data_IF_633368681881
#
_entry.id   IF_633368681881
#
_cell.length_a   1.000
_cell.length_b   1.000
_cell.length_c   1.000
_cell.angle_alpha   90.00
_cell.angle_beta   90.00
_cell.angle_gamma   90.00
#
_symmetry.space_group_name_H-M   'P 1'
#
loop_
_entity.id
_entity.type
_entity.pdbx_description
1 polymer ?
#
# COMPACT_ATOMS: atom_id res chain seq x y z
N UNK A 1 -4.46 -7.57 1.71
CA UNK A 1 -3.71 -7.92 1.40
C UNK A 1 -3.26 -9.30 1.69
N UNK A 2 -3.14 -9.89 2.97
CA UNK A 2 -3.63 -11.19 3.61
C UNK A 2 -4.47 -11.93 2.71
N UNK A 3 -5.99 -12.00 2.62
CA UNK A 3 -6.65 -12.19 1.85
C UNK A 3 -6.55 -12.52 0.44
N UNK A 4 -6.10 -11.48 -0.19
CA UNK A 4 -5.66 -11.83 -1.71
C UNK A 4 -4.91 -12.49 -2.12
N UNK A 5 -3.83 -12.14 -1.21
CA UNK A 5 -2.41 -12.73 -1.99
C UNK A 5 -2.11 -14.55 -1.29
N UNK A 6 -3.47 -14.76 -0.48
CA UNK A 6 -3.72 -16.23 -0.35
C UNK A 6 -4.86 -17.32 -0.17
N UNK A 7 -4.90 -17.43 -1.58
CA UNK A 7 -6.30 -17.84 -2.11
C UNK A 7 -6.07 -19.23 -1.88
N UNK A 8 -6.61 -20.49 -1.46
CA UNK A 8 -6.25 -21.40 -1.69
C UNK A 8 -6.28 -22.18 -2.93
N UNK A 9 -6.73 -21.63 -3.98
CA UNK A 9 -6.48 -22.06 -5.83
C UNK A 9 -6.54 -21.07 -6.55
N UNK A 10 -5.76 -20.81 -6.79
CA UNK A 10 -5.67 -19.08 -7.77
C UNK A 10 -6.40 -19.68 -9.28
N UNK A 11 -6.93 -20.81 -9.56
CA UNK A 11 -8.01 -20.64 -10.43
C UNK A 11 -8.97 -20.36 -10.21
N UNK A 12 -9.60 -20.59 -8.79
CA UNK A 12 -10.60 -20.35 -8.14
C UNK A 12 -10.99 -19.14 -7.44
N UNK A 13 -10.55 -18.27 -7.82
CA UNK A 13 -11.09 -16.86 -7.06
C UNK A 13 -12.34 -16.37 -7.36
N UNK A 14 -12.63 -15.81 -6.38
CA UNK A 14 -14.01 -14.76 -6.61
C UNK A 14 -13.75 -12.69 -7.06
N UNK A 15 -14.02 -12.77 -8.29
CA UNK A 15 -13.79 -11.48 -9.14
C UNK A 15 -13.38 -10.18 -8.21
N UNK A 16 -14.12 -9.75 -6.84
CA UNK A 16 -13.83 -8.79 -6.12
C UNK A 16 -12.26 -9.03 -5.98
N UNK A 17 -11.67 -10.35 -5.75
CA UNK A 17 -10.54 -10.89 -5.36
C UNK A 17 -9.21 -11.05 -6.27
N UNK A 18 -9.69 -10.81 -7.40
CA UNK A 18 -8.77 -10.95 -8.35
C UNK A 18 -8.37 -9.51 -9.03
N UNK A 19 -7.01 -9.45 -9.72
CA UNK A 19 -6.91 -7.76 -10.22
C UNK A 19 -7.29 -8.13 -11.48
N UNK A 20 -7.61 -6.96 -11.67
CA UNK A 20 -7.89 -6.25 -13.23
C UNK A 20 -6.43 -7.08 -14.09
N UNK A 21 -7.07 -7.48 -15.02
CA UNK A 21 -6.07 -7.38 -16.21
C UNK A 21 -5.13 -6.65 -16.76
N UNK A 22 -5.49 -5.50 -16.84
CA UNK A 22 -4.17 -4.52 -17.07
C UNK A 22 -5.19 -2.87 -17.26
N UNK A 23 -6.15 -2.78 -17.66
CA UNK A 23 -6.57 -1.45 -17.57
C UNK A 23 -7.74 -1.74 -16.25
N UNK A 24 -8.33 -0.70 -16.06
CA UNK A 24 -9.75 -0.50 -14.48
C UNK A 24 -9.26 -1.15 -13.57
N UNK A 25 -9.98 -1.58 -13.05
CA UNK A 25 -9.69 -2.31 -11.26
C UNK A 25 -10.90 -2.75 -11.10
N UNK A 26 -10.37 -3.48 -10.01
CA UNK A 26 -11.14 -3.99 -8.62
C UNK A 26 -10.83 -3.66 -7.50
N UNK A 27 -12.18 -4.34 -6.55
CA UNK A 27 -11.60 -3.97 -5.07
C UNK A 27 -10.30 -4.32 -4.19
N UNK A 28 -9.73 -5.36 -5.21
CA UNK A 28 -8.49 -6.19 -4.77
C UNK A 28 -6.93 -4.76 -4.98
N UNK A 29 -7.23 -4.01 -6.21
CA UNK A 29 -6.54 -3.33 -6.42
C UNK A 29 -6.46 -2.47 -5.70
N UNK A 30 -7.17 -1.27 -4.98
CA UNK A 30 -7.69 -0.14 -4.00
C UNK A 30 -6.57 -0.83 -2.83
N UNK A 31 -6.31 -2.21 -1.93
CA UNK A 31 -5.99 -2.40 -0.85
C UNK A 31 -4.02 -1.76 -0.93
N UNK A 32 -3.54 -2.02 -1.87
CA UNK A 32 -1.91 -0.85 -1.58
C UNK A 32 -2.24 0.52 -2.04
N UNK A 33 -2.57 0.94 -2.63
CA UNK A 33 -2.89 2.49 -2.98
C UNK A 33 -3.79 2.63 -1.46
N UNK A 34 -4.31 2.25 -0.97
CA UNK A 34 -5.06 2.19 0.52
C UNK A 34 -3.80 2.30 1.78
N UNK A 35 -3.04 1.40 1.47
CA UNK A 35 -2.13 1.23 2.52
C UNK A 35 -0.76 2.41 2.43
N UNK A 36 -0.53 2.65 0.86
CA UNK A 36 0.71 3.89 0.90
C UNK A 36 -0.29 5.61 1.31
N UNK A 37 -1.58 5.73 1.29
CA UNK A 37 -2.18 6.50 1.84
C UNK A 37 -2.05 6.83 3.12
N UNK A 38 -2.67 6.00 3.78
CA UNK A 38 -2.50 5.46 5.24
C UNK A 38 -1.15 5.95 5.78
N UNK A 39 -0.07 5.28 5.37
CA UNK A 39 1.35 5.52 5.32
C UNK A 39 1.38 7.52 5.42
N UNK A 40 1.13 7.84 4.50
CA UNK A 40 0.92 9.34 5.15
C UNK A 40 0.15 10.37 6.18
N UNK A 41 -0.88 9.97 5.82
CA UNK A 41 -1.92 10.38 7.40
C UNK A 41 -1.15 9.98 8.48
N UNK A 42 -0.84 8.37 8.60
CA UNK A 42 -0.12 8.20 10.23
C UNK A 42 1.34 9.07 9.99
N UNK A 43 2.18 9.27 8.81
CA UNK A 43 3.18 9.99 9.19
C UNK A 43 3.22 11.26 9.82
N UNK A 44 2.04 12.10 9.60
CA UNK A 44 1.79 13.78 9.90
C UNK A 44 1.24 13.16 11.69
N UNK A 45 0.37 12.46 12.27
CA UNK A 45 0.40 12.44 13.65
C UNK A 45 2.03 12.07 14.13
N UNK A 46 2.66 10.94 13.93
CA UNK A 46 4.06 10.25 14.10
C UNK A 46 4.93 11.57 14.41
N UNK A 47 5.31 12.41 13.44
CA UNK A 47 6.05 13.64 13.40
C UNK A 47 5.71 14.60 14.14
N UNK A 48 4.27 14.90 14.36
CA UNK A 48 3.64 15.91 15.43
C UNK A 48 3.92 15.18 16.83
N UNK A 49 3.77 14.18 17.22
CA UNK A 49 3.91 13.52 18.93
C UNK A 49 5.37 13.41 19.30
N UNK A 50 6.55 12.80 17.88
CA UNK A 50 7.85 13.41 18.30
C UNK A 50 8.34 14.36 18.28
N UNK A 51 7.82 15.42 17.54
CA UNK A 51 8.50 17.16 17.76
C UNK A 51 7.48 17.56 19.12
N UNK A 52 6.27 17.00 19.38
CA UNK A 52 6.02 17.48 20.93
C UNK A 52 6.73 16.95 22.08
N UNK A 53 7.82 16.12 21.87
CA UNK A 53 8.80 15.12 22.57
C UNK A 53 9.94 15.78 22.45
N UNK A 54 9.98 17.24 21.35
CA UNK A 54 11.10 17.65 21.06
C UNK A 54 12.52 17.11 20.54
N UNK A 55 12.09 16.24 19.22
CA UNK A 55 12.95 15.40 18.28
C UNK A 55 12.88 16.42 17.46
N UNK A 56 14.48 16.90 16.86
CA UNK A 56 15.09 17.74 15.38
C UNK A 56 14.48 17.37 14.32
N UNK A 57 14.90 17.73 13.80
CA UNK A 57 14.27 17.56 12.23
C UNK A 57 15.17 16.78 11.72
N UNK A 58 16.52 16.67 12.08
CA UNK A 58 17.65 15.70 11.88
C UNK A 58 16.97 14.13 12.35
N UNK A 59 16.93 14.26 13.77
CA UNK A 59 16.38 13.13 14.38
C UNK A 59 15.57 12.57 13.47
N UNK A 60 14.45 13.33 13.13
CA UNK A 60 13.41 12.43 12.37
C UNK A 60 13.56 12.21 11.28
N UNK A 61 14.91 12.66 10.23
CA UNK A 61 15.48 12.08 8.89
C UNK A 61 16.03 10.97 9.17
N UNK A 62 16.40 10.75 10.33
CA UNK A 62 17.58 9.93 10.66
C UNK A 62 16.27 8.28 10.97
N UNK A 63 15.73 8.87 11.89
CA UNK A 63 14.71 7.99 11.98
C UNK A 63 13.49 7.20 10.57
N UNK A 64 13.38 8.50 9.64
CA UNK A 64 12.84 7.82 8.41
C UNK A 64 13.41 7.09 8.04
N UNK A 65 15.26 7.56 7.32
CA UNK A 65 15.88 6.95 6.78
C UNK A 65 16.28 5.49 7.73
N UNK A 66 16.06 5.72 8.41
CA UNK A 66 16.85 3.98 9.20
C UNK A 66 15.45 2.75 9.23
N UNK A 67 14.10 3.59 9.30
CA UNK A 67 12.91 2.57 9.13
C UNK A 67 12.59 2.36 7.35
N UNK A 68 13.32 3.49 6.53
CA UNK A 68 13.20 2.96 5.00
C UNK A 68 13.95 1.45 4.73
N UNK A 69 15.09 1.74 5.53
CA UNK A 69 16.35 0.77 5.30
C UNK A 69 15.79 -0.60 5.97
N UNK A 70 14.93 -0.54 7.06
CA UNK A 70 14.67 -1.69 7.37
C UNK A 70 13.86 -2.26 6.90
N UNK A 71 12.64 -1.49 6.01
CA UNK A 71 11.66 -2.39 5.37
C UNK A 71 11.67 -2.66 3.78
N UNK A 72 12.88 -1.92 3.42
CA UNK A 72 13.94 -2.32 2.50
C UNK A 72 14.40 -3.69 2.27
N UNK A 73 15.03 -3.91 3.40
CA UNK A 73 16.01 -4.97 3.57
C UNK A 73 14.68 -6.12 4.06
N UNK A 74 14.09 -6.00 4.52
CA UNK A 74 12.82 -6.96 5.04
C UNK A 74 12.48 -7.78 3.31
N UNK A 75 11.89 -6.44 2.41
CA UNK A 75 11.18 -6.92 1.50
C UNK A 75 12.38 -7.89 0.44
N UNK A 76 13.46 -7.11 0.51
CA UNK A 76 14.82 -8.02 -0.51
C UNK A 76 14.82 -9.54 0.35
N UNK A 77 14.78 -10.04 1.39
CA UNK A 77 15.06 -10.71 2.38
C UNK A 77 13.55 -11.80 2.04
N UNK A 78 12.25 -11.03 1.68
CA UNK A 78 11.20 -11.77 1.23
C UNK A 78 11.60 -12.38 -0.62
N UNK A 79 12.00 -11.46 -1.11
CA UNK A 79 11.79 -11.85 -2.91
C UNK A 79 13.27 -12.89 -2.76
N UNK A 80 14.29 -12.87 -1.90
CA UNK A 80 15.78 -13.66 -1.82
C UNK A 80 15.02 -15.35 -1.34
N UNK A 81 14.01 -15.24 -0.53
CA UNK A 81 14.01 -16.50 0.34
C UNK A 81 13.64 -17.34 -0.39
N UNK A 82 14.09 -18.93 -0.33
CA UNK A 82 14.84 -19.21 0.22
C UNK A 82 16.18 -19.53 -0.20
N UNK A 83 16.16 -19.17 -1.54
CA UNK A 83 17.63 -19.59 -2.58
C UNK A 83 17.99 -18.96 -2.36
N UNK A 84 18.18 -17.52 -2.01
CA UNK A 84 18.51 -16.32 -2.64
C UNK A 84 19.64 -15.94 -3.94
N UNK A 85 19.19 -16.28 -5.36
CA UNK A 85 20.12 -16.16 -6.55
C UNK A 85 20.15 -14.84 -6.94
N UNK A 86 21.26 -14.01 -6.24
CA UNK A 86 21.64 -12.79 -6.28
C UNK A 86 21.58 -12.08 -7.60
N UNK A 87 21.83 -13.38 -8.69
CA UNK A 87 22.06 -12.89 -10.36
C UNK A 87 20.90 -12.38 -10.84
N UNK A 88 19.07 -12.74 -9.78
CA UNK A 88 18.12 -12.58 -10.78
C UNK A 88 17.03 -12.10 -9.95
N UNK A 89 17.73 -12.40 -8.45
CA UNK A 89 16.55 -11.83 -7.65
C UNK A 89 15.78 -10.64 -7.65
N UNK A 90 14.34 -10.84 -7.53
CA UNK A 90 13.75 -9.37 -7.70
C UNK A 90 13.72 -8.44 -6.67
N UNK A 91 14.47 -7.21 -7.61
CA UNK A 91 14.95 -6.26 -6.96
C UNK A 91 13.15 -5.29 -6.18
N UNK A 92 12.29 -4.80 -6.99
CA UNK A 92 11.26 -4.40 -6.86
C UNK A 92 10.50 -5.38 -5.84
N UNK A 93 9.32 -4.78 -5.61
CA UNK A 93 8.67 -5.35 -4.66
C UNK A 93 7.85 -4.33 -3.25
N UNK A 94 6.41 -4.95 -3.18
CA UNK A 94 5.61 -4.26 -2.25
C UNK A 94 6.41 -3.72 -1.32
N UNK A 95 7.02 -3.74 -0.09
CA UNK A 95 7.76 -3.35 1.07
C UNK A 95 8.64 -2.48 0.44
N UNK A 96 9.73 -2.89 -0.75
CA UNK A 96 10.47 -1.81 -1.33
C UNK A 96 9.81 -0.37 -1.68
N UNK A 97 8.98 -0.56 -2.39
CA UNK A 97 7.78 0.42 -2.74
C UNK A 97 7.68 1.50 -1.82
N UNK A 98 6.76 0.88 -0.75
CA UNK A 98 6.35 1.78 0.54
C UNK A 98 7.58 1.85 1.47
N UNK A 99 8.90 1.30 1.46
CA UNK A 99 10.56 2.44 1.78
C UNK A 99 10.91 3.06 1.48
N UNK A 100 10.80 3.21 -0.46
CA UNK A 100 11.06 4.36 -1.36
C UNK A 100 9.80 5.63 -1.35
N UNK A 101 8.66 5.36 -1.52
CA UNK A 101 8.31 6.56 -1.10
C UNK A 101 7.75 6.87 0.42
N UNK A 102 7.90 6.14 1.37
CA UNK A 102 7.43 7.01 2.66
C UNK A 102 9.09 7.62 3.13
N UNK A 103 10.63 7.20 2.39
CA UNK A 103 11.26 7.79 2.81
C UNK A 103 11.29 9.41 1.60
N UNK A 104 11.13 9.36 0.67
CA UNK A 104 10.61 10.57 -0.17
C UNK A 104 10.05 11.45 0.32
N UNK A 105 8.56 10.99 0.54
CA UNK A 105 7.52 11.50 0.64
C UNK A 105 7.77 12.34 2.17
N UNK A 106 8.55 11.68 3.18
CA UNK A 106 8.96 11.88 4.09
C UNK A 106 9.90 13.27 4.64
N UNK A 107 11.29 12.89 3.50
CA UNK A 107 11.75 14.27 3.53
C UNK A 107 11.26 15.77 2.52
N UNK A 108 10.32 15.20 1.84
CA UNK A 108 9.78 16.23 0.83
C UNK A 108 8.54 16.91 2.23
N UNK A 109 8.23 16.32 3.23
CA UNK A 109 7.45 17.17 4.57
C UNK A 109 8.61 17.53 5.35
N UNK A 110 9.66 17.05 5.46
CA UNK A 110 10.32 17.71 6.53
C UNK A 110 11.05 18.69 5.82
N UNK A 111 11.38 19.20 4.38
CA UNK A 111 11.61 20.30 3.83
C UNK A 111 11.04 21.52 4.30
N UNK A 112 9.34 20.92 4.26
CA UNK A 112 8.32 21.86 3.80
C UNK A 112 8.11 22.62 5.36
N UNK A 113 8.88 22.19 6.24
CA UNK A 113 8.05 22.13 7.61
C UNK A 113 8.38 23.09 8.14
N UNK A 114 7.71 24.53 8.50
CA UNK A 114 8.10 25.68 9.01
C UNK A 114 9.12 25.68 10.11
N UNK A 115 9.92 26.87 10.33
CA UNK A 115 10.38 26.63 11.80
C UNK A 115 9.47 26.72 13.32
N UNK A 116 9.45 26.74 13.84
CA UNK A 116 8.70 26.73 15.12
C UNK A 116 8.58 27.54 15.59
N UNK A 117 7.14 28.59 15.50
CA UNK A 117 6.91 29.75 16.17
C UNK A 117 6.93 30.24 17.83
N UNK A 118 7.02 31.57 18.14
CA UNK A 118 7.37 31.90 19.51
C UNK A 118 6.63 31.13 20.45
N UNK A 119 5.45 30.76 20.11
CA UNK A 119 4.43 29.43 20.92
C UNK A 119 5.06 27.82 20.93
N UNK A 120 6.44 27.96 19.93
CA UNK A 120 6.87 26.18 19.98
C UNK A 120 6.27 25.66 18.63
N UNK A 121 5.31 26.30 17.88
CA UNK A 121 4.17 25.63 17.16
C UNK A 121 4.96 25.19 15.57
N UNK A 122 5.33 23.75 15.47
CA UNK A 122 5.59 23.70 13.71
C UNK A 122 4.54 23.75 13.38
N UNK A 123 4.70 24.24 11.97
CA UNK A 123 3.18 24.14 11.08
C UNK A 123 3.85 23.51 9.56
N UNK A 124 2.97 22.72 8.94
CA UNK A 124 3.58 22.27 7.59
C UNK A 124 3.08 23.45 6.20
N UNK A 125 3.71 23.89 5.94
CA UNK A 125 3.63 24.69 4.30
C UNK A 125 2.99 23.69 3.76
N UNK A 126 1.75 23.89 3.61
CA UNK A 126 0.83 23.11 2.50
C UNK A 126 1.17 23.11 0.97
N UNK A 127 1.33 24.16 0.32
CA UNK A 127 1.73 24.85 -0.83
C UNK A 127 2.76 23.75 -1.27
N UNK A 128 4.08 23.59 -1.02
CA UNK A 128 4.94 22.92 -1.54
C UNK A 128 4.59 21.09 -1.79
N UNK A 129 3.75 20.65 -1.28
CA UNK A 129 3.36 19.68 -0.63
C UNK A 129 2.52 19.07 -1.99
N UNK A 130 1.54 20.27 -2.19
CA UNK A 130 0.61 20.35 -3.10
C UNK A 130 1.43 20.34 -4.82
N UNK A 131 2.16 21.52 -4.24
CA UNK A 131 3.37 21.44 -5.85
C UNK A 131 3.87 20.23 -5.76
N UNK A 132 4.66 19.10 -5.26
CA UNK A 132 5.30 18.56 -5.08
C UNK A 132 4.38 17.25 -5.60
N UNK A 133 3.18 17.37 -5.43
CA UNK A 133 2.06 16.03 -5.73
C UNK A 133 1.84 15.75 -7.31
N UNK A 134 1.51 17.27 -7.53
CA UNK A 134 1.28 17.88 -8.91
C UNK A 134 1.85 17.97 -9.50
N UNK A 135 3.81 17.97 -9.56
CA UNK A 135 4.17 17.72 -10.35
C UNK A 135 4.75 16.33 -11.12
N UNK A 136 4.45 15.65 -9.70
CA UNK A 136 4.57 13.82 -9.94
C UNK A 136 3.36 13.55 -10.64
N UNK A 137 2.30 13.61 -10.96
CA UNK A 137 1.19 13.43 -10.90
C UNK A 137 1.27 14.28 -12.83
N UNK A 138 1.34 14.81 -13.16
CA UNK A 138 1.27 15.52 -14.33
C UNK A 138 2.94 15.49 -14.95
N UNK A 139 3.53 15.74 -14.26
CA UNK A 139 5.29 15.27 -14.89
C UNK A 139 5.10 13.61 -15.32
N UNK A 140 4.49 12.38 -14.57
CA UNK A 140 4.65 11.64 -15.02
C UNK A 140 3.60 10.98 -15.90
N UNK A 141 2.58 11.61 -15.94
CA UNK A 141 1.49 11.82 -17.28
C UNK A 141 2.12 12.26 -18.74
N UNK A 142 2.89 13.62 -18.66
CA UNK A 142 3.42 13.85 -19.62
C UNK A 142 4.90 13.05 -20.08
N UNK A 143 5.29 12.45 -19.28
CA UNK A 143 6.48 11.51 -19.63
C UNK A 143 5.98 9.81 -20.35
N UNK A 144 5.04 9.95 -19.72
CA UNK A 144 4.39 8.44 -20.56
C UNK A 144 3.73 8.73 -21.37
N UNK A 145 3.06 10.05 -21.77
CA UNK A 145 2.47 10.32 -23.11
C UNK A 145 3.30 10.62 -24.08
N UNK A 146 4.64 11.20 -23.58
CA UNK A 146 4.95 12.19 -25.09
C UNK A 146 6.59 11.85 -24.80
N UNK A 147 7.01 11.04 -24.21
CA UNK A 147 8.62 10.37 -24.21
C UNK A 147 8.37 9.25 -25.35
N UNK A 148 9.45 9.08 -26.32
CA UNK A 148 9.02 8.15 -27.36
C UNK A 148 10.10 6.93 -27.03
N UNK A 149 9.64 5.94 -26.86
CA UNK A 149 9.50 4.60 -26.52
C UNK A 149 10.63 3.66 -27.40
N UNK A 150 11.55 3.54 -27.61
CA UNK A 150 12.58 3.14 -28.89
C UNK A 150 12.27 1.86 -29.36
N UNK A 151 12.04 1.30 -30.76
CA UNK A 151 10.80 0.18 -31.13
C UNK A 151 9.36 0.65 -30.76
N UNK A 152 8.66 0.98 -29.81
CA UNK A 152 7.63 1.26 -29.77
C UNK A 152 6.76 2.80 -30.07
N UNK A 153 7.24 3.88 -29.90
CA UNK A 153 6.93 5.28 -30.18
C UNK A 153 6.75 5.87 -28.96
N UNK A 154 5.41 6.30 -29.60
CA UNK A 154 5.15 7.70 -28.36
C UNK A 154 3.61 6.96 -27.90
N UNK A 155 3.53 7.43 -26.46
CA UNK A 155 2.39 6.97 -25.67
C UNK A 155 1.57 5.62 -25.51
N UNK A 156 2.51 4.93 -25.47
CA UNK A 156 2.22 3.15 -25.47
C UNK A 156 1.90 3.09 -23.76
N UNK A 157 1.14 2.37 -23.95
CA UNK A 157 0.79 2.04 -22.33
C UNK A 157 0.57 0.77 -22.03
N UNK A 158 0.88 0.04 -23.14
CA UNK A 158 0.79 -1.74 -23.40
C UNK A 158 1.81 -1.97 -22.32
N UNK A 159 1.77 -3.42 -21.55
CA UNK A 159 2.35 -3.96 -20.67
C UNK A 159 4.19 -3.94 -21.22
N UNK A 160 4.29 -4.09 -22.65
CA UNK A 160 6.06 -4.22 -23.10
C UNK A 160 5.92 -2.91 -23.63
N UNK A 161 5.25 -2.15 -24.30
CA UNK A 161 6.01 -1.13 -24.87
C UNK A 161 5.47 0.33 -24.31
N UNK A 162 5.67 0.43 -22.98
CA UNK A 162 5.30 1.54 -22.18
C UNK A 162 6.34 2.18 -21.66
N UNK A 163 6.74 3.33 -21.35
CA UNK A 163 7.84 3.89 -21.05
C UNK A 163 8.68 3.31 -19.62
N UNK A 164 7.89 2.68 -18.74
CA UNK A 164 8.08 2.28 -17.69
C UNK A 164 8.83 0.63 -17.82
N UNK A 165 8.53 0.10 -18.37
CA UNK A 165 8.47 -1.21 -18.66
C UNK A 165 9.96 -1.26 -19.97
N UNK A 166 10.14 -0.32 -20.62
CA UNK A 166 11.50 0.25 -21.19
C UNK A 166 12.31 0.44 -19.71
N UNK A 167 12.29 1.42 -19.33
CA UNK A 167 13.24 1.68 -17.93
C UNK A 167 13.48 0.72 -17.40
N UNK A 168 12.46 0.40 -16.59
CA UNK A 168 12.71 -1.43 -15.91
C UNK A 168 13.26 -2.12 -16.30
N UNK A 169 13.38 -3.05 -17.96
CA UNK A 169 14.43 -3.57 -18.45
C UNK A 169 15.85 -3.03 -18.72
N UNK A 170 15.72 -2.03 -19.18
CA UNK A 170 17.29 -1.25 -19.14
C UNK A 170 18.20 -1.24 -17.55
N UNK A 171 17.58 -1.03 -16.89
CA UNK A 171 17.98 -0.29 -15.16
C UNK A 171 18.04 -1.80 -14.58
N UNK A 172 17.21 -2.55 -14.72
CA UNK A 172 17.36 -3.82 -13.61
C UNK A 172 17.46 -5.21 -14.19
N UNK A 173 17.55 -5.45 -15.60
CA UNK A 173 17.47 -6.23 -16.76
C UNK A 173 16.53 -7.83 -15.70
N UNK A 174 17.93 -8.75 -15.21
CA UNK A 174 17.07 -9.27 -14.82
C UNK A 174 16.75 -9.60 -13.76
N UNK A 175 16.36 -8.85 -12.90
CA UNK A 175 15.77 -8.51 -11.43
C UNK A 175 14.57 -8.13 -11.37
N UNK A 176 13.34 -8.15 -12.49
CA UNK A 176 12.20 -7.65 -12.96
C UNK A 176 11.43 -9.32 -12.06
N UNK A 177 10.44 -8.67 -11.98
CA UNK A 177 9.23 -9.95 -11.75
C UNK A 177 9.03 -11.04 -12.69
N UNK A 178 9.22 -12.78 -12.29
CA UNK A 178 9.66 -13.80 -13.31
C UNK A 178 8.11 -13.56 -14.17
N UNK A 179 7.26 -13.00 -13.55
CA UNK A 179 6.00 -13.97 -14.45
C UNK A 179 5.75 -12.65 -15.28
N UNK A 180 6.03 -11.68 -15.43
CA UNK A 180 5.83 -10.51 -15.91
C UNK A 180 7.28 -10.64 -17.50
N UNK A 181 8.28 -10.75 -16.70
CA UNK A 181 9.69 -10.55 -17.60
C UNK A 181 10.35 -9.74 -18.19
N UNK A 182 9.04 -8.13 -18.58
CA UNK A 182 9.70 -7.35 -19.38
C UNK A 182 8.96 -5.87 -18.65
N UNK A 183 8.30 -6.13 -17.48
CA UNK A 183 7.74 -5.19 -16.64
C UNK A 183 7.75 -5.50 -15.18
N UNK A 184 7.43 -4.45 -14.39
CA UNK A 184 7.49 -4.85 -12.75
C UNK A 184 6.36 -3.73 -12.71
N UNK A 185 5.37 -4.17 -11.55
CA UNK A 185 4.13 -3.75 -11.20
C UNK A 185 4.81 -2.77 -9.72
N UNK A 186 5.37 -3.01 -9.57
CA UNK A 186 6.10 -1.99 -8.57
C UNK A 186 7.73 -1.12 -9.25
N UNK A 187 7.71 -1.18 -10.16
CA UNK A 187 8.89 -0.34 -11.11
C UNK A 187 9.28 1.11 -10.85
N UNK A 188 10.61 1.15 -11.00
CA UNK A 188 11.30 2.49 -11.43
C UNK A 188 10.18 3.46 -11.75
N UNK A 189 9.53 3.66 -12.48
CA UNK A 189 8.92 4.62 -12.99
C UNK A 189 7.48 4.94 -12.07
N UNK A 190 6.85 3.99 -12.19
CA UNK A 190 5.28 3.93 -11.08
C UNK A 190 5.59 4.01 -10.11
N UNK A 191 6.66 4.00 -9.52
CA UNK A 191 7.15 4.54 -7.97
C UNK A 191 7.03 6.14 -8.01
N UNK A 192 7.11 7.00 -8.46
CA UNK A 192 7.04 8.40 -9.16
C UNK A 192 5.30 8.61 -8.43
N UNK A 193 4.44 8.68 -9.46
CA UNK A 193 2.89 8.58 -8.71
C UNK A 193 2.79 7.53 -7.56
N UNK A 194 3.02 6.75 -7.24
CA UNK A 194 3.07 6.47 -5.69
C UNK A 194 3.53 7.08 -4.64
N UNK A 195 4.67 7.87 -4.75
CA UNK A 195 5.41 9.07 -3.64
C UNK A 195 4.30 9.68 -3.45
N UNK A 196 3.68 10.12 -4.54
CA UNK A 196 2.54 11.30 -4.86
C UNK A 196 0.98 10.75 -4.12
N UNK A 197 0.98 9.40 -4.20
CA UNK A 197 0.00 8.56 -3.39
C UNK A 197 -0.03 9.18 -1.66
N UNK A 198 1.11 8.80 -1.19
CA UNK A 198 1.44 9.18 -0.08
C UNK A 198 1.28 10.56 0.16
N UNK A 199 1.78 11.85 -0.75
CA UNK A 199 1.37 13.10 -0.36
C UNK A 199 0.13 13.14 -0.30
N UNK A 200 -0.68 12.69 -0.89
CA UNK A 200 -1.92 13.01 -0.73
C UNK A 200 -2.34 12.56 0.63
N UNK A 201 -2.46 11.78 1.00
CA UNK A 201 -2.40 11.16 2.88
C UNK A 201 -1.95 12.15 3.61
N UNK A 202 -0.20 12.51 3.50
CA UNK A 202 0.08 13.71 4.08
C UNK A 202 -0.69 15.06 4.01
N UNK A 203 -1.54 15.63 3.17
CA UNK A 203 -2.41 16.41 3.02
C UNK A 203 -3.33 16.13 4.04
N UNK A 204 -4.00 15.20 3.65
CA UNK A 204 -5.07 14.22 4.35
C UNK A 204 -5.06 14.50 5.81
N UNK A 205 -3.81 14.27 6.80
CA UNK A 205 -3.46 13.90 7.82
C UNK A 205 -2.81 15.22 8.31
N UNK A 206 -2.55 16.20 7.35
CA UNK A 206 -2.70 17.73 8.11
C UNK A 206 -3.78 18.54 8.36
N UNK A 207 -4.99 18.54 7.35
CA UNK A 207 -5.78 18.93 7.74
C UNK A 207 -6.76 18.02 8.65
N UNK A 208 -6.54 16.88 9.08
CA UNK A 208 -7.25 16.19 9.87
C UNK A 208 -6.46 16.78 11.58
N UNK A 209 -4.93 17.32 11.76
CA UNK A 209 -4.80 17.40 12.44
C UNK A 209 -4.62 19.35 12.80
N UNK A 210 -5.32 19.54 11.78
CA UNK A 210 -5.16 21.53 12.00
C UNK A 210 -6.48 21.85 12.92
N UNK A 211 -5.88 22.56 13.89
CA UNK A 211 -6.59 23.38 14.98
C UNK A 211 -8.09 24.10 14.99
N UNK A 212 -7.62 24.70 13.68
CA UNK A 212 -9.15 25.04 12.98
C UNK A 212 -10.64 24.40 13.41
N UNK A 213 -10.39 23.78 13.32
CA UNK A 213 -11.55 22.72 13.55
C UNK A 213 -11.35 21.76 14.67
N UNK A 214 -11.98 22.33 15.68
CA UNK A 214 -11.55 21.65 17.05
C UNK A 214 -11.68 20.28 17.89
N UNK A 215 -11.17 19.21 18.21
CA UNK A 215 -11.48 17.86 18.00
C UNK A 215 -12.55 17.37 19.24
N UNK A 216 -13.28 16.78 18.89
CA UNK A 216 -14.53 16.02 20.41
C UNK A 216 -15.06 15.14 19.97
N UNK A 217 -15.29 14.52 20.35
CA UNK A 217 -16.31 13.52 20.14
C UNK A 217 -17.74 13.83 19.74
N UNK A 218 -18.16 13.21 18.78
CA UNK A 218 -19.54 14.28 18.63
C UNK A 218 -20.00 15.45 17.91
N UNK A 219 -18.52 15.89 18.18
CA UNK A 219 -18.62 17.82 18.08
C UNK A 219 -18.89 18.20 16.97
N UNK A 220 -19.49 19.31 16.59
CA UNK A 220 -19.72 19.89 15.02
C UNK A 220 -18.40 19.88 13.96
N UNK A 221 -17.07 20.14 14.77
CA UNK A 221 -15.74 19.76 14.42
C UNK A 221 -15.47 18.42 13.55
N UNK A 222 -16.10 17.64 14.50
CA UNK A 222 -15.65 15.89 14.09
C UNK A 222 -16.86 15.93 12.63
N UNK A 223 -17.77 16.31 12.77
CA UNK A 223 -18.77 16.30 11.44
C UNK A 223 -18.00 16.98 10.25
N UNK A 224 -17.94 18.19 10.45
CA UNK A 224 -16.82 18.61 9.33
C UNK A 224 -15.45 18.43 9.02
N UNK A 225 -14.92 17.56 9.41
CA UNK A 225 -13.76 16.85 9.00
C UNK A 225 -14.47 15.35 8.17
N UNK A 226 -15.15 14.88 8.61
CA UNK A 226 -16.30 13.55 8.34
C UNK A 226 -16.93 14.28 6.66
N UNK A 227 -17.56 15.11 7.14
CA UNK A 227 -18.43 15.81 5.32
C UNK A 227 -17.18 16.40 4.26
N UNK A 228 -15.94 16.73 4.77
CA UNK A 228 -14.86 17.43 3.96
C UNK A 228 -14.01 16.12 3.51
N UNK A 229 -13.73 14.72 4.51
CA UNK A 229 -13.11 13.60 3.52
C UNK A 229 -14.42 12.91 2.20
N UNK A 230 -15.54 12.88 3.00
CA UNK A 230 -16.27 12.56 2.31
C UNK A 230 -16.64 13.26 0.49
N UNK A 231 -16.60 14.63 0.90
CA UNK A 231 -16.80 15.20 -0.23
C UNK A 231 -15.48 15.36 -1.01
N UNK A 232 -14.14 15.49 -0.71
CA UNK A 232 -12.78 15.98 -0.92
C UNK A 232 -12.48 14.23 -1.90
N UNK A 233 -13.26 13.08 -1.13
CA UNK A 233 -12.95 11.61 -1.87
C UNK A 233 -14.39 11.76 -2.85
N UNK A 234 -15.46 11.99 -2.64
CA UNK A 234 -16.42 11.70 -3.89
C UNK A 234 -16.03 12.88 -5.21
N UNK A 235 -15.15 14.25 -5.05
CA UNK A 235 -14.52 15.02 -5.77
C UNK A 235 -13.43 13.91 -6.87
N UNK A 236 -12.39 13.19 -5.91
CA UNK A 236 -11.29 12.35 -6.28
C UNK A 236 -11.81 11.47 -7.14
N UNK A 237 -13.12 10.85 -6.91
CA UNK A 237 -13.38 9.49 -7.45
C UNK A 237 -13.53 9.81 -9.23
N UNK A 238 -14.98 10.92 -9.06
CA UNK A 238 -15.43 11.85 -10.00
C UNK A 238 -14.02 12.48 -11.40
N UNK A 239 -13.37 12.96 -10.74
CA UNK A 239 -12.22 13.33 -11.19
C UNK A 239 -11.09 12.54 -11.99
N UNK A 240 -11.22 11.27 -11.13
CA UNK A 240 -10.33 10.05 -11.47
C UNK A 240 -11.15 9.16 -12.85
N UNK A 241 -12.37 9.45 -12.53
CA UNK A 241 -13.12 9.12 -13.43
C UNK A 241 -13.15 9.59 -14.78
N UNK A 242 -13.05 10.79 -14.70
CA UNK A 242 -13.14 11.78 -16.03
C UNK A 242 -11.41 11.61 -16.54
N UNK A 243 -10.70 11.36 -16.05
CA UNK A 243 -9.20 11.19 -16.59
C UNK A 243 -9.07 9.89 -16.99
N UNK A 244 -9.68 8.58 -16.52
CA UNK A 244 -9.88 7.86 -17.42
C UNK A 244 -9.57 7.58 -19.24
N UNK A 245 -10.55 8.10 -19.43
CA UNK A 245 -9.93 8.07 -20.91
C UNK A 245 -8.97 8.17 -21.50
N UNK A 246 -8.51 9.74 -21.02
CA UNK A 246 -7.14 10.32 -21.37
C UNK A 246 -5.61 9.66 -20.84
N UNK A 247 -5.92 8.86 -19.91
CA UNK A 247 -4.89 8.01 -18.75
C UNK A 247 -5.66 7.33 -17.93
N UNK A 248 -5.74 5.62 -18.96
CA UNK A 248 -6.52 4.77 -17.93
C UNK A 248 -6.16 4.39 -16.08
N UNK A 249 -7.35 4.14 -16.08
CA UNK A 249 -6.79 3.80 -14.73
C UNK A 249 -6.26 2.65 -14.42
N UNK A 250 -4.94 2.50 -14.14
CA UNK A 250 -4.06 1.51 -14.45
C UNK A 250 -3.32 0.93 -12.82
N UNK A 251 -3.34 0.33 -12.33
CA UNK A 251 -2.53 -0.46 -11.20
C UNK A 251 -1.09 -0.58 -11.35
N UNK A 252 -0.88 -1.36 -12.52
CA UNK A 252 0.13 -2.15 -12.38
C UNK A 252 1.34 -0.60 -13.47
N UNK A 253 1.02 0.03 -14.29
CA UNK A 253 0.96 1.39 -14.36
C UNK A 253 1.55 2.49 -13.33
N UNK A 254 0.69 2.27 -12.75
CA UNK A 254 0.46 3.43 -11.27
C UNK A 254 -0.16 4.83 -11.40
N UNK A 255 -0.95 4.77 -12.50
CA UNK A 255 -1.65 5.79 -13.34
C UNK A 255 -1.73 7.16 -12.23
N UNK A 256 -1.38 8.64 -13.30
CA UNK A 256 -2.09 9.42 -12.25
C UNK A 256 -3.96 9.62 -11.97
N UNK A 257 -4.32 9.11 -12.95
CA UNK A 257 -5.84 8.60 -12.88
C UNK A 257 -6.33 7.93 -12.17
N UNK A 258 -5.59 6.99 -11.71
CA UNK A 258 -5.86 5.58 -10.58
C UNK A 258 -5.19 6.37 -9.04
N UNK A 259 -4.24 7.01 -8.88
CA UNK A 259 -3.83 7.82 -7.93
C UNK A 259 -5.10 8.75 -7.43
N UNK A 260 -5.65 9.47 -8.49
CA UNK A 260 -6.52 10.59 -7.82
C UNK A 260 -7.97 9.43 -7.36
N UNK A 261 -8.33 8.45 -8.44
CA UNK A 261 -9.38 7.60 -7.64
C UNK A 261 -9.22 7.00 -6.66
N UNK A 262 -8.14 6.25 -6.79
CA UNK A 262 -7.93 5.61 -5.08
C UNK A 262 -7.76 6.45 -3.86
N UNK A 263 -7.28 7.53 -4.15
CA UNK A 263 -6.89 8.82 -3.24
C UNK A 263 -8.37 8.84 -2.73
N UNK A 264 -9.10 9.60 -3.61
CA UNK A 264 -10.45 9.45 -3.31
C UNK A 264 -11.15 8.48 -2.71
N UNK A 265 -10.90 7.04 -2.88
CA UNK A 265 -11.79 5.89 -2.44
C UNK A 265 -11.72 6.08 -0.86
N UNK A 266 -9.77 6.11 -0.77
CA UNK A 266 -9.19 6.01 0.29
C UNK A 266 -9.92 7.48 1.56
N UNK A 267 -10.22 8.10 0.90
CA UNK A 267 -10.78 9.67 1.61
C UNK A 267 -12.47 9.29 2.01
N UNK A 268 -13.13 8.64 1.04
CA UNK A 268 -14.45 8.06 1.30
C UNK A 268 -14.08 6.84 2.68
N UNK A 269 -13.71 6.15 2.11
CA UNK A 269 -13.46 5.25 3.29
C UNK A 269 -13.06 5.42 4.95
N UNK A 270 -11.76 6.28 4.77
CA UNK A 270 -11.35 7.06 6.23
C UNK A 270 -12.25 7.86 6.48
N UNK A 271 -13.32 8.66 6.03
CA UNK A 271 -13.97 9.62 6.40
C UNK A 271 -15.48 8.91 7.14
N UNK A 272 -15.76 7.58 6.42
CA UNK A 272 -16.67 6.68 6.79
C UNK A 272 -15.92 5.76 8.84
N UNK A 273 -15.21 5.66 8.25
CA UNK A 273 -14.54 5.43 9.63
C UNK A 273 -14.40 6.38 10.76
N UNK A 274 -13.83 7.20 10.31
CA UNK A 274 -14.23 8.60 11.12
C UNK A 274 -15.29 8.67 11.62
N UNK A 275 -16.64 8.81 10.97
CA UNK A 275 -17.40 9.28 11.45
C UNK A 275 -18.48 7.96 12.20
N UNK A 276 -18.12 6.80 11.48
CA UNK A 276 -18.32 5.50 12.74
C UNK A 276 -17.71 5.64 13.85
N UNK A 277 -16.62 5.77 14.00
CA UNK A 277 -15.70 5.84 15.37
C UNK A 277 -15.63 7.43 16.05
N UNK A 278 -15.27 8.23 15.43
CA UNK A 278 -15.08 9.29 15.99
C UNK A 278 -16.27 10.18 16.26
N UNK A 279 -17.60 10.14 15.30
CA UNK A 279 -18.81 10.68 16.12
C UNK A 279 -19.61 9.68 16.15
N UNK A 280 -19.80 8.95 15.90
CA UNK A 280 -21.36 8.24 16.19
C UNK A 280 -20.50 7.16 17.60
N UNK A 281 -18.97 6.84 17.87
CA UNK A 281 -18.65 6.15 18.70
C UNK A 281 -18.75 4.32 18.99
N UNK A 282 -19.02 4.40 17.53
CA UNK A 282 -19.08 2.63 17.31
C UNK A 282 -17.70 2.24 17.08
N UNK A 283 -16.68 1.62 18.16
CA UNK A 283 -15.34 1.17 18.20
C UNK A 283 -15.33 0.09 18.50
N UNK A 284 -16.55 -0.72 18.79
CA UNK A 284 -16.19 -2.79 19.17
C UNK A 284 -15.94 -3.04 18.05
N UNK A 285 -16.58 -2.94 16.75
CA UNK A 285 -16.42 -3.14 15.68
C UNK A 285 -15.25 -3.21 14.73
N UNK A 286 -14.10 -2.10 15.72
CA UNK A 286 -13.04 -1.80 14.67
C UNK A 286 -11.75 -2.49 15.57
N UNK A 287 -11.74 -3.83 16.64
CA UNK A 287 -10.83 -4.06 17.57
C UNK A 287 -9.92 -4.96 17.21
N UNK A 288 -10.66 -6.10 15.94
CA UNK A 288 -10.00 -7.13 15.03
C UNK A 288 -9.10 -5.87 14.17
N UNK A 289 -9.42 -4.89 13.28
CA UNK A 289 -8.93 -4.35 12.61
C UNK A 289 -7.35 -3.44 13.47
N UNK A 290 -7.66 -3.41 14.63
CA UNK A 290 -6.69 -2.69 15.65
C UNK A 290 -5.77 -3.00 16.17
N UNK A 291 -5.99 -4.82 16.35
CA UNK A 291 -4.82 -5.90 16.77
C UNK A 291 -4.28 -5.88 15.36
N UNK A 292 -4.52 -5.94 14.23
CA UNK A 292 -3.85 -6.44 13.18
C UNK A 292 -2.71 -4.89 12.70
N UNK A 293 -3.77 -4.04 12.91
CA UNK A 293 -2.98 -2.33 12.79
C UNK A 293 -1.57 -2.40 13.85
N UNK A 294 -1.51 -2.94 14.85
CA UNK A 294 -0.40 -2.96 15.91
C UNK A 294 1.10 -3.43 15.37
N UNK A 295 0.96 -4.55 14.82
CA UNK A 295 2.02 -5.02 13.81
C UNK A 295 2.00 -5.71 12.43
N UNK A 296 1.31 -4.51 11.82
CA UNK A 296 0.94 -4.80 10.54
C UNK A 296 1.93 -4.89 9.47
N UNK A 297 3.55 -4.91 9.34
CA UNK A 297 4.39 -5.00 8.54
C UNK A 297 4.66 -6.07 8.93
N UNK A 298 5.03 -6.58 10.55
CA UNK A 298 5.61 -7.92 10.78
C UNK A 298 4.99 -8.79 9.84
N UNK A 299 3.57 -8.66 10.43
CA UNK A 299 2.77 -9.80 10.21
C UNK A 299 2.59 -9.60 8.17
N UNK A 300 2.22 -9.06 8.08
CA UNK A 300 2.76 -9.12 6.50
C UNK A 300 3.72 -10.04 5.96
N UNK A 301 5.00 -9.40 6.02
CA UNK A 301 6.06 -10.11 6.05
C UNK A 301 6.19 -11.51 6.30
N UNK A 302 5.65 -11.58 7.84
CA UNK A 302 5.71 -13.20 8.25
C UNK A 302 4.68 -14.28 7.40
N UNK A 303 3.36 -13.54 7.56
CA UNK A 303 2.48 -14.45 6.15
C UNK A 303 3.42 -14.56 4.68
N UNK A 304 3.36 -13.48 4.32
CA UNK A 304 4.04 -13.80 3.49
C UNK A 304 5.46 -14.86 2.55
N UNK A 305 6.56 -15.09 4.55
CA UNK A 305 6.89 -15.98 4.59
C UNK A 305 7.14 -17.41 4.42
N UNK A 306 5.34 -17.88 5.46
CA UNK A 306 4.78 -18.69 5.42
C UNK A 306 4.06 -19.33 4.02
N UNK A 307 3.60 -18.29 3.63
CA UNK A 307 3.30 -18.67 2.02
C UNK A 307 3.83 -19.16 1.50
N UNK A 308 5.09 -18.74 1.06
CA UNK A 308 6.13 -18.94 0.34
C UNK A 308 6.96 -20.46 0.42
N UNK A 309 6.74 -20.36 2.18
CA UNK A 309 7.52 -21.71 2.76
C UNK A 309 6.75 -22.86 2.72
N UNK A 310 5.65 -22.85 2.30
CA UNK A 310 4.16 -23.37 2.42
C UNK A 310 4.32 -24.08 0.66
N UNK A 311 4.66 -23.62 -0.05
CA UNK A 311 4.47 -24.24 -1.70
C UNK A 311 6.09 -24.37 -1.91
N UNK A 312 7.07 -24.10 -0.90
CA UNK A 312 8.56 -24.94 -1.40
C UNK A 312 8.90 -26.10 -0.46
N UNK A 313 8.37 -26.27 0.43
CA UNK A 313 8.12 -27.49 1.49
C UNK A 313 7.22 -28.49 1.22
N UNK A 314 7.73 -29.92 0.62
CA UNK A 314 6.88 -30.80 0.10
C UNK A 314 6.92 -31.62 1.52
N UNK A 315 5.54 -32.14 1.59
CA UNK A 315 5.26 -33.28 2.20
C UNK A 315 4.81 -34.79 1.57
N UNK A 316 5.15 -35.93 2.04
CA UNK A 316 4.79 -36.49 1.28
C UNK A 316 3.21 -37.16 1.31
N UNK A 317 2.38 -37.11 0.30
CA UNK A 317 1.11 -37.35 -0.28
C UNK A 317 0.50 -38.88 -0.08
N UNK A 318 -0.70 -38.86 -0.17
CA UNK A 318 -1.17 -40.45 -0.23
C UNK A 318 -0.96 -41.23 -1.00
N UNK A 319 -0.16 -40.66 -2.10
CA UNK A 319 0.07 -41.55 -3.15
C UNK A 319 1.64 -41.65 -3.51
N UNK A 320 2.45 -41.44 -1.79
CA UNK A 320 3.73 -41.33 -2.14
C UNK A 320 4.28 -40.37 -3.17
N UNK A 321 4.23 -39.10 -3.68
CA UNK A 321 3.93 -38.06 -4.46
C UNK A 321 4.53 -37.03 -3.46
N UNK A 322 5.49 -36.02 -3.49
CA UNK A 322 5.74 -35.01 -2.83
C UNK A 322 5.12 -34.05 -3.41
N UNK A 323 3.96 -33.59 -2.33
CA UNK A 323 3.15 -32.65 -2.37
C UNK A 323 3.34 -31.40 -1.93
N UNK A 324 3.18 -30.05 -2.57
CA UNK A 324 3.45 -29.01 -1.48
C UNK A 324 2.30 -28.79 0.20
N UNK A 325 3.26 -28.67 1.07
CA UNK A 325 2.22 -28.53 2.21
C UNK A 325 0.89 -27.61 2.10
N UNK A 326 1.49 -26.28 1.07
CA UNK A 326 -0.18 -25.64 0.87
C UNK A 326 -1.26 -26.74 -0.28
N UNK A 327 -0.97 -26.81 -1.05
CA UNK A 327 -1.76 -28.04 -1.51
C UNK A 327 -2.31 -29.26 -0.66
N UNK A 328 -1.63 -30.02 -0.03
CA UNK A 328 -2.27 -30.66 0.77
C UNK A 328 -2.87 -30.72 2.19
N UNK A 329 -2.64 -29.21 2.48
CA UNK A 329 -3.51 -28.64 3.01
C UNK A 329 -5.02 -28.25 2.90
N UNK A 330 -4.97 -27.80 1.52
CA UNK A 330 -6.07 -27.32 0.84
C UNK A 330 -7.01 -28.44 0.16
N UNK A 331 -6.53 -29.55 -0.28
CA UNK A 331 -7.11 -30.54 -1.12
C UNK A 331 -7.44 -31.25 0.34
N UNK A 332 -7.17 -31.49 1.06
CA UNK A 332 -7.63 -32.40 2.69
C UNK A 332 -8.19 -32.15 3.65
N UNK A 333 -8.53 -30.47 3.76
CA UNK A 333 -9.35 -30.09 4.61
C UNK A 333 -9.83 -28.96 4.10
N UNK A 334 -10.04 -28.49 2.68
CA UNK A 334 -11.36 -27.50 2.25
C UNK A 334 -11.80 -27.74 1.18
N UNK A 335 -11.45 -28.54 0.01
CA UNK A 335 -11.71 -28.99 -1.32
C UNK A 335 -13.11 -30.00 -0.98
N UNK A 336 -13.07 -31.19 0.24
CA UNK A 336 -14.51 -31.50 0.40
C UNK A 336 -15.07 -31.01 1.56
N UNK A 337 -14.89 -29.36 1.46
CA UNK A 337 -16.20 -28.72 2.43
C UNK A 337 -17.19 -28.19 1.50
N UNK A 338 -16.67 -27.65 0.45
CA UNK A 338 -17.58 -26.71 -0.63
C UNK A 338 -16.94 -26.71 -1.93
N UNK A 339 -17.71 -26.03 -2.88
CA UNK A 339 -17.63 -26.16 -4.27
C UNK A 339 -15.97 -25.25 -4.50
N UNK A 340 -14.99 -25.56 -5.62
CA UNK A 340 -13.94 -25.48 -5.55
C UNK A 340 -13.43 -23.55 -5.13
N UNK A 341 -14.62 -22.82 -5.70
CA UNK A 341 -14.14 -21.13 -5.59
C UNK A 341 -14.40 -20.71 -4.04
N UNK A 342 -15.33 -21.79 -3.45
CA UNK A 342 -15.85 -21.36 -1.88
C UNK A 342 -14.90 -21.96 -0.72
N UNK A 343 -13.91 -23.22 -1.52
CA UNK A 343 -13.14 -23.69 -0.76
C UNK A 343 -12.11 -23.39 -0.69
N UNK A 344 -11.43 -22.27 -2.38
CA UNK A 344 -10.23 -21.47 -1.87
C UNK A 344 -10.42 -20.03 -0.79
N UNK A 345 -11.83 -19.88 -1.24
CA UNK A 345 -12.25 -18.92 -0.07
C UNK A 345 -12.21 -18.64 1.26
N UNK A 346 -12.78 -20.25 1.44
CA UNK A 346 -12.63 -20.70 3.17
C UNK A 346 -10.87 -20.96 3.50
N UNK A 347 -10.11 -21.28 2.65
CA UNK A 347 -9.05 -21.33 2.93
C UNK A 347 -8.28 -20.07 3.36
N UNK A 348 -8.54 -19.15 2.25
CA UNK A 348 -7.92 -17.72 2.57
C UNK A 348 -8.15 -16.70 3.79
N UNK A 349 -9.96 -17.37 4.11
CA UNK A 349 -10.15 -16.53 5.32
C UNK A 349 -10.18 -17.75 6.41
N UNK A 350 -9.59 -18.88 6.26
CA UNK A 350 -9.08 -19.63 7.57
C UNK A 350 -7.52 -18.80 8.00
N UNK A 351 -6.79 -18.41 6.78
CA UNK A 351 -5.28 -17.60 6.97
C UNK A 351 -4.87 -16.88 7.42
N UNK A 352 -6.38 -15.65 7.25
CA UNK A 352 -7.08 -14.45 7.79
C UNK A 352 -6.78 -14.66 9.33
N UNK A 353 -7.87 -15.68 9.89
CA UNK A 353 -7.98 -16.21 10.94
C UNK A 353 -6.91 -16.63 12.27
N UNK A 354 -5.99 -17.20 11.46
CA UNK A 354 -4.85 -17.86 12.02
C UNK A 354 -4.23 -16.43 12.41
N UNK A 355 -3.75 -15.94 11.76
CA UNK A 355 -2.64 -14.59 11.57
C UNK A 355 -3.55 -13.85 12.37
N UNK A 356 -4.56 -13.36 12.49
CA UNK A 356 -5.57 -12.25 13.35
C UNK A 356 -5.19 -13.38 14.94
N UNK A 357 -5.44 -14.66 14.85
CA UNK A 357 -5.34 -15.30 16.28
C UNK A 357 -3.66 -14.92 16.67
N UNK A 358 -2.86 -15.29 16.09
CA UNK A 358 -1.47 -14.84 16.16
C UNK A 358 -1.51 -13.40 16.59
N UNK A 359 -1.95 -12.27 16.17
CA UNK A 359 -1.52 -10.69 16.39
C UNK A 359 -2.20 -10.78 17.67
N UNK A 360 -3.78 -11.36 17.61
CA UNK A 360 -3.97 -11.07 19.17
C UNK A 360 -3.41 -11.39 20.00
N UNK A 361 -2.32 -12.62 20.23
CA UNK A 361 -1.61 -12.79 21.49
C UNK A 361 -0.50 -11.83 21.75
N UNK A 362 -0.10 -11.46 20.34
CA UNK A 362 1.36 -10.58 20.42
C UNK A 362 0.37 -9.14 21.43
N UNK A 363 -0.80 -8.69 20.80
CA UNK A 363 -1.68 -7.82 21.22
C UNK A 363 -1.81 -7.56 23.12
N UNK A 364 -2.56 -9.20 23.42
CA UNK A 364 -2.78 -9.82 24.86
C UNK A 364 -1.36 -9.42 25.53
N UNK A 365 -0.01 -9.29 25.29
CA UNK A 365 0.80 -9.44 25.88
C UNK A 365 1.76 -8.19 25.74
N UNK A 366 0.73 -7.01 25.31
CA UNK A 366 1.82 -5.47 24.81
C UNK A 366 2.70 -6.01 23.58
N UNK A 367 2.80 -6.78 22.69
CA UNK A 367 4.46 -7.13 22.11
C UNK A 367 3.76 -6.34 21.07
N UNK A 368 4.80 -4.96 20.87
CA UNK A 368 4.48 -4.41 19.75
C UNK A 368 6.02 -3.87 18.60
N UNK A 369 6.12 -4.56 17.70
CA UNK A 369 6.52 -4.62 16.77
C UNK A 369 7.12 -3.85 15.81
N UNK A 370 7.44 -2.45 15.98
CA UNK A 370 7.74 -1.15 15.51
C UNK A 370 8.99 -1.43 15.00
N UNK A 371 8.90 -1.45 13.62
CA UNK A 371 9.82 -0.87 12.44
C UNK A 371 9.60 0.36 12.30
#
# INVERSE_FOLDING_TARGET
>A
MILVNNPGSWAHIYWPLEHAPWNGWTPTDLIFPFFLFIVGVAMMFSFASRTALGATRAQLAWHVLWRSLIIFAIGLFLNGFPYFHWSRMRIPGVLQRIAVCYLVAALAVLAARRPADRSGRTGQRIAPVVVVTLVLLVGYWAAMTFIPVPGYGVGRLDPDGNLGAYIDRRVMGAHLWVQSKTWDPEGIMSTFPAIATVLIGVLVGEWLRSPRVPSGHGSRAARVKTAGLLAAGAAGLVVGELLHPFFPINKNLWTSSYVVFTGGFAMVLLGLCYWLIDVKGYRRWATPFLVYGTNSIFIFALSGLLAKASVIFKVTGPDSRGVTWHSYVYDKFFVPLASPINASLLFAIFYILLWLFLTWLLYRKHIFIKI
#
